data_IF_745985640856
#
_entry.id   IF_745985640856
#
_cell.length_a   1.000
_cell.length_b   1.000
_cell.length_c   1.000
_cell.angle_alpha   90.00
_cell.angle_beta   90.00
_cell.angle_gamma   90.00
#
_symmetry.space_group_name_H-M   'P 1'
#
loop_
_entity.id
_entity.type
_entity.pdbx_description
1 polymer ?
#
# COMPACT_ATOMS: atom_id res chain seq x y z
N UNK A 1 4.59 9.79 -26.59
CA UNK A 1 5.68 10.50 -26.15
C UNK A 1 6.33 9.19 -25.80
N UNK A 2 7.33 8.84 -25.64
CA UNK A 2 8.57 7.88 -25.26
C UNK A 2 8.36 8.01 -23.35
N UNK A 3 8.35 6.94 -22.87
CA UNK A 3 8.78 7.51 -21.67
C UNK A 3 10.41 7.13 -21.35
N UNK A 4 10.82 7.63 -20.18
CA UNK A 4 12.29 7.63 -19.92
C UNK A 4 12.92 6.06 -20.03
N UNK A 5 14.19 6.39 -19.95
CA UNK A 5 14.55 4.65 -20.71
C UNK A 5 14.97 3.85 -19.66
N UNK A 6 14.83 4.22 -18.20
CA UNK A 6 14.91 3.48 -16.88
C UNK A 6 13.50 2.73 -16.63
N UNK A 7 12.28 3.67 -17.00
CA UNK A 7 10.76 2.97 -16.63
C UNK A 7 10.52 2.17 -17.51
N UNK A 8 11.14 2.70 -19.15
CA UNK A 8 11.13 1.53 -19.90
C UNK A 8 11.73 0.35 -20.25
N UNK A 9 12.47 0.32 -19.19
CA UNK A 9 13.31 -1.21 -19.18
C UNK A 9 12.43 -1.66 -18.30
N UNK A 10 11.88 -1.03 -16.86
CA UNK A 10 11.02 -1.71 -15.85
C UNK A 10 9.79 -2.24 -16.38
N UNK A 11 9.38 -1.00 -17.62
CA UNK A 11 8.17 -2.05 -17.73
C UNK A 11 8.09 -3.19 -18.73
N UNK A 12 9.24 -2.93 -20.18
CA UNK A 12 9.62 -4.27 -20.35
C UNK A 12 9.71 -5.62 -19.77
N UNK A 13 10.44 -5.19 -18.37
CA UNK A 13 10.60 -5.89 -17.65
C UNK A 13 9.66 -6.79 -16.97
N UNK A 14 8.45 -5.83 -16.32
CA UNK A 14 7.21 -6.05 -15.84
C UNK A 14 6.46 -6.67 -17.03
N UNK A 15 6.18 -7.05 -17.80
CA UNK A 15 5.60 -7.33 -19.58
C UNK A 15 6.24 -8.63 -20.02
N UNK A 16 6.97 -9.02 -19.30
CA UNK A 16 7.88 -10.74 -18.96
C UNK A 16 7.04 -11.63 -18.15
N UNK A 17 6.92 -10.72 -17.10
CA UNK A 17 6.01 -11.51 -15.99
C UNK A 17 4.87 -11.67 -15.81
N UNK A 18 3.71 -10.36 -17.11
CA UNK A 18 2.67 -10.76 -17.26
C UNK A 18 2.12 -10.85 -18.81
N UNK A 19 1.60 -11.06 -19.24
CA UNK A 19 1.53 -11.51 -20.96
C UNK A 19 0.12 -10.14 -21.46
N UNK A 20 0.39 -9.52 -21.97
CA UNK A 20 0.14 -7.90 -22.67
C UNK A 20 -0.27 -8.09 -23.96
N UNK A 21 -1.40 -7.78 -24.82
CA UNK A 21 -1.52 -8.52 -25.83
C UNK A 21 -1.72 -7.00 -26.72
N UNK A 22 -1.04 -6.62 -27.90
CA UNK A 22 -1.40 -5.51 -28.54
C UNK A 22 -1.94 -4.07 -27.95
N UNK A 23 -1.24 -3.70 -26.08
CA UNK A 23 -2.01 -2.49 -24.83
C UNK A 23 -1.17 -1.43 -26.28
N UNK A 24 -1.48 -0.08 -25.70
CA UNK A 24 -1.15 1.20 -25.84
C UNK A 24 0.19 1.30 -24.82
N UNK A 25 1.16 2.43 -25.20
CA UNK A 25 2.13 2.39 -23.64
C UNK A 25 1.27 3.09 -22.59
N UNK A 26 0.81 4.11 -22.59
CA UNK A 26 -0.41 4.28 -21.74
C UNK A 26 -1.12 3.60 -20.61
N UNK A 27 -1.35 2.23 -21.55
CA UNK A 27 -2.30 1.16 -20.70
C UNK A 27 -1.94 0.49 -19.94
N UNK A 28 -0.28 -0.17 -21.14
CA UNK A 28 1.07 -0.83 -20.17
C UNK A 28 1.36 0.02 -18.98
N UNK A 29 1.49 1.06 -19.01
CA UNK A 29 2.12 1.83 -17.97
C UNK A 29 0.82 1.91 -16.97
N UNK A 30 -0.09 2.07 -17.24
CA UNK A 30 -1.08 2.37 -15.84
C UNK A 30 -1.23 0.53 -15.52
N UNK A 31 -1.45 -0.80 -16.33
CA UNK A 31 -1.10 -1.43 -15.26
C UNK A 31 -0.09 -1.83 -14.84
N UNK A 32 1.12 -1.45 -15.06
CA UNK A 32 2.48 -1.35 -14.36
C UNK A 32 2.60 -0.41 -12.89
N UNK A 33 1.78 0.74 -13.07
CA UNK A 33 1.81 1.32 -12.01
C UNK A 33 0.68 0.92 -10.78
N UNK A 34 -0.57 0.53 -11.59
CA UNK A 34 -1.27 0.07 -10.60
C UNK A 34 -0.82 -1.73 -10.03
N UNK A 35 0.09 -2.27 -10.17
CA UNK A 35 1.00 -3.22 -9.74
C UNK A 35 1.73 -2.33 -8.71
N UNK A 36 2.32 -1.99 -8.88
CA UNK A 36 3.65 -1.19 -8.11
C UNK A 36 2.53 -0.48 -6.81
N UNK A 37 1.85 0.32 -7.06
CA UNK A 37 0.73 0.78 -6.04
C UNK A 37 0.30 -0.80 -5.17
N UNK A 38 -0.94 -1.33 -5.42
CA UNK A 38 -1.51 -2.18 -4.97
C UNK A 38 -0.83 -3.06 -4.24
N UNK A 39 0.31 -3.73 -4.92
CA UNK A 39 1.26 -5.07 -3.90
C UNK A 39 2.16 -4.27 -3.12
N UNK A 40 2.32 -3.02 -2.58
CA UNK A 40 2.29 -2.25 -1.49
C UNK A 40 1.88 -3.02 -0.64
N UNK A 41 -0.04 -3.16 -0.44
CA UNK A 41 -0.75 -3.15 0.22
C UNK A 41 -0.80 -5.31 0.66
N UNK A 42 -0.93 -5.34 -0.88
CA UNK A 42 -0.96 -6.97 -1.55
C UNK A 42 0.18 -7.58 -2.03
N UNK A 43 0.90 -7.92 -1.61
CA UNK A 43 2.29 -8.34 -2.41
C UNK A 43 2.07 -9.42 -3.29
N UNK A 44 1.08 -10.19 -2.89
CA UNK A 44 0.53 -11.24 -3.84
C UNK A 44 -0.71 -11.06 -4.20
N UNK A 45 -1.34 -10.22 -4.48
CA UNK A 45 -2.82 -9.00 -5.35
C UNK A 45 -2.88 -10.11 -6.41
N UNK A 46 -2.10 -10.03 -7.35
CA UNK A 46 -1.97 -10.41 -8.96
C UNK A 46 -1.34 -11.28 -9.00
N UNK A 47 -1.62 -12.85 -9.47
CA UNK A 47 -1.64 -14.09 -9.69
C UNK A 47 -1.19 -13.54 -11.27
N UNK A 48 -2.58 -12.89 -12.28
CA UNK A 48 -2.40 -12.85 -13.59
C UNK A 48 -2.54 -11.28 -14.38
N UNK A 49 -2.56 -11.29 -15.30
CA UNK A 49 -3.47 -9.93 -15.93
C UNK A 49 -4.63 -9.95 -15.87
N UNK A 50 -5.62 -10.89 -15.66
CA UNK A 50 -7.50 -11.44 -15.10
C UNK A 50 -7.19 -10.52 -14.12
N UNK A 51 -6.65 -10.68 -13.12
CA UNK A 51 -6.77 -10.14 -11.40
C UNK A 51 -6.41 -8.52 -11.33
N UNK A 52 -5.51 -8.11 -12.04
CA UNK A 52 -5.23 -6.50 -12.58
C UNK A 52 -6.35 -6.00 -13.54
N UNK A 53 -7.00 -6.22 -14.32
CA UNK A 53 -7.88 -6.00 -14.99
C UNK A 53 -9.77 -5.99 -14.19
N UNK A 54 -9.73 -6.49 -13.38
CA UNK A 54 -10.66 -6.09 -12.04
C UNK A 54 -10.64 -5.03 -11.17
N UNK A 55 -8.80 -4.41 -11.05
CA UNK A 55 -9.34 -3.43 -10.33
C UNK A 55 -9.23 -1.80 -11.16
N UNK A 56 -9.18 -2.32 -12.64
CA UNK A 56 -9.23 -1.07 -13.58
C UNK A 56 -10.74 -0.82 -14.15
N UNK A 57 -10.84 0.62 -14.05
CA UNK A 57 -12.40 1.05 -14.17
C UNK A 57 -12.24 2.26 -15.10
N UNK A 58 -11.27 2.49 -16.05
CA UNK A 58 -11.12 3.92 -16.94
C UNK A 58 -10.78 2.75 -18.41
N UNK A 59 -11.80 2.38 -19.10
CA UNK A 59 -11.61 1.91 -20.55
C UNK A 59 -11.17 3.00 -21.31
N UNK A 60 -11.87 4.41 -21.36
CA UNK A 60 -12.04 5.85 -22.41
C UNK A 60 -10.90 6.46 -21.95
N UNK A 61 -10.52 6.79 -20.75
CA UNK A 61 -9.91 7.49 -20.55
C UNK A 61 -10.86 8.94 -20.00
N UNK A 62 -12.41 8.56 -19.46
CA UNK A 62 -13.18 9.92 -19.54
C UNK A 62 -13.43 10.05 -18.25
N UNK A 63 -13.42 8.60 -17.41
CA UNK A 63 -13.89 8.73 -15.67
C UNK A 63 -12.93 9.70 -15.00
N UNK A 64 -11.34 10.16 -15.07
CA UNK A 64 -10.58 10.74 -14.64
C UNK A 64 -9.70 10.03 -13.65
N UNK A 65 -9.94 8.29 -12.86
CA UNK A 65 -9.63 7.55 -12.54
C UNK A 65 -8.83 5.83 -13.15
N UNK A 66 -7.90 5.49 -13.05
CA UNK A 66 -7.35 4.09 -13.77
C UNK A 66 -8.28 3.44 -13.09
N UNK A 67 -7.79 3.26 -11.54
CA UNK A 67 -7.98 2.04 -10.75
C UNK A 67 -8.68 2.64 -9.71
N UNK A 68 -9.42 1.49 -9.35
CA UNK A 68 -10.03 1.77 -7.49
C UNK A 68 -9.85 0.42 -7.09
N UNK A 69 -8.65 0.28 -5.99
CA UNK A 69 -9.32 -0.87 -5.27
C UNK A 69 -9.68 -1.13 -3.41
N UNK A 70 -10.07 -1.98 -3.46
CA UNK A 70 -10.38 -2.10 -1.79
C UNK A 70 -9.37 -2.78 -0.99
N UNK A 71 -8.67 -2.54 0.02
CA UNK A 71 -7.56 -3.40 0.99
C UNK A 71 -8.19 -3.52 2.26
N UNK A 72 -8.91 -5.06 2.46
CA UNK A 72 -9.42 -5.33 3.72
C UNK A 72 -8.34 -5.98 4.76
N UNK A 73 -7.95 -5.89 5.55
CA UNK A 73 -7.24 -6.40 6.63
C UNK A 73 -5.96 -7.11 5.67
N UNK A 74 -5.08 -5.99 4.66
CA UNK A 74 -4.14 -6.39 3.72
C UNK A 74 -4.00 -7.20 2.86
N UNK A 75 -5.29 -7.22 2.42
CA UNK A 75 -5.95 -8.25 0.94
C UNK A 75 -6.75 -7.36 0.32
N UNK A 76 -6.76 -7.51 -1.19
CA UNK A 76 -7.37 -6.75 -1.90
C UNK A 76 -8.53 -7.71 -2.27
N UNK A 77 -9.60 -6.83 -2.43
CA UNK A 77 -10.94 -7.51 -2.30
C UNK A 77 -11.41 -7.26 -3.78
N UNK A 78 -11.86 -8.24 -4.64
CA UNK A 78 -12.46 -8.20 -5.72
C UNK A 78 -13.55 -8.17 -5.64
N UNK A 79 -14.49 -8.37 -4.81
CA UNK A 79 -15.77 -8.19 -4.97
C UNK A 79 -16.80 -8.70 -3.48
N UNK A 80 -17.52 -7.89 -3.52
CA UNK A 80 -18.58 -7.76 -2.36
C UNK A 80 -18.59 -9.01 -1.37
N UNK A 81 -18.20 -10.47 -1.70
CA UNK A 81 -18.53 -11.38 -0.57
C UNK A 81 -16.92 -11.23 0.04
N UNK A 82 -16.36 -10.78 -0.71
CA UNK A 82 -14.88 -11.32 0.20
C UNK A 82 -15.19 -10.31 1.78
N UNK A 83 -15.92 -9.25 1.79
CA UNK A 83 -16.38 -8.02 2.54
C UNK A 83 -16.99 -8.99 3.39
N UNK A 84 -18.22 -9.84 3.15
CA UNK A 84 -18.34 -10.64 4.15
C UNK A 84 -18.14 -11.95 5.03
N UNK A 85 -16.70 -11.82 3.59
CA UNK A 85 -15.87 -13.25 4.69
C UNK A 85 -14.98 -12.47 5.83
N UNK A 86 -14.85 -11.58 5.77
CA UNK A 86 -13.42 -10.69 6.33
C UNK A 86 -14.46 -10.44 8.14
N UNK A 87 -15.54 -9.55 7.70
CA UNK A 87 -16.53 -9.35 8.89
C UNK A 87 -16.73 -10.34 9.52
N UNK A 88 -16.62 -12.03 9.53
CA UNK A 88 -16.46 -12.68 10.26
C UNK A 88 -15.41 -12.91 11.36
N UNK A 89 -14.05 -12.18 10.77
CA UNK A 89 -13.23 -11.44 12.06
C UNK A 89 -13.68 -10.62 13.13
N UNK A 90 -14.59 -10.30 12.71
CA UNK A 90 -15.64 -8.61 13.57
C UNK A 90 -14.59 -7.56 13.72
N UNK A 91 -13.49 -7.68 12.74
CA UNK A 91 -12.07 -6.23 12.31
C UNK A 91 -12.42 -5.86 11.18
N UNK A 92 -12.18 -5.20 10.49
CA UNK A 92 -12.24 -4.79 9.99
C UNK A 92 -11.18 -2.97 9.89
N UNK A 93 -9.91 -3.27 8.96
CA UNK A 93 -9.00 -1.91 8.79
C UNK A 93 -8.89 -2.49 7.17
N UNK A 94 -9.03 -1.14 6.68
CA UNK A 94 -9.76 -1.08 5.35
C UNK A 94 -8.65 0.15 5.07
N UNK A 95 -8.30 0.33 3.52
CA UNK A 95 -8.07 1.27 2.66
C UNK A 95 -8.46 1.09 1.43
N UNK A 96 -8.92 2.48 0.63
CA UNK A 96 -9.51 2.47 0.10
C UNK A 96 -8.75 3.39 -1.31
N UNK A 97 -8.21 2.83 -2.41
CA UNK A 97 -7.57 3.47 -3.40
C UNK A 97 -7.77 3.67 -4.47
N UNK A 98 -7.68 5.03 -4.60
CA UNK A 98 -8.48 5.63 -6.35
C UNK A 98 -6.68 6.06 -6.86
N UNK A 99 -6.48 5.39 -7.81
CA UNK A 99 -5.34 5.70 -8.46
C UNK A 99 -5.80 5.99 -9.92
N UNK A 100 -4.59 7.32 -10.34
CA UNK A 100 -4.83 8.33 -11.65
C UNK A 100 -2.99 7.73 -12.45
N UNK A 101 -2.80 7.48 -13.42
CA UNK A 101 -1.85 7.36 -13.98
C UNK A 101 -1.23 8.24 -15.17
N UNK A 102 -0.17 8.76 -15.45
CA UNK A 102 0.28 9.71 -16.32
C UNK A 102 1.76 9.29 -17.18
N UNK A 103 1.63 9.09 -18.32
CA UNK A 103 2.92 8.94 -19.08
C UNK A 103 3.68 10.23 -18.98
N UNK A 104 3.07 11.52 -19.08
CA UNK A 104 3.83 12.41 -19.26
C UNK A 104 4.57 13.18 -17.90
N UNK A 105 5.64 13.31 -18.86
CA UNK A 105 6.93 14.05 -17.94
C UNK A 105 6.45 15.60 -17.83
N UNK A 106 5.16 16.40 -17.37
CA UNK A 106 4.53 17.02 -16.84
C UNK A 106 3.64 16.79 -16.04
N UNK A 107 4.02 17.12 -14.53
CA UNK A 107 2.61 16.90 -13.66
C UNK A 107 1.37 18.17 -14.08
N UNK A 108 0.47 18.00 -14.56
CA UNK A 108 -0.59 18.46 -14.56
C UNK A 108 -1.92 18.66 -13.36
N UNK A 109 -2.03 20.40 -12.91
CA UNK A 109 -2.20 20.49 -11.89
C UNK A 109 -4.14 20.15 -12.39
N UNK A 110 -4.55 20.55 -13.35
CA UNK A 110 -6.07 20.22 -14.18
C UNK A 110 -6.36 18.73 -14.03
N UNK A 111 -5.27 17.95 -14.32
CA UNK A 111 -5.73 16.34 -14.33
C UNK A 111 -5.77 15.91 -12.50
N UNK A 112 -5.25 16.32 -12.08
CA UNK A 112 -5.21 16.30 -10.41
C UNK A 112 -6.69 16.48 -9.46
N UNK A 113 -6.76 17.86 -10.04
CA UNK A 113 -7.92 18.06 -9.48
C UNK A 113 -8.99 17.36 -10.17
N UNK A 114 -9.26 17.20 -11.60
CA UNK A 114 -10.26 16.14 -12.21
C UNK A 114 -10.07 14.70 -11.36
N UNK A 115 -8.96 14.06 -11.22
CA UNK A 115 -9.23 13.06 -10.01
C UNK A 115 -9.52 13.17 -9.09
N UNK A 116 -9.46 14.24 -8.66
CA UNK A 116 -9.63 14.53 -6.91
C UNK A 116 -11.65 14.72 -6.83
N UNK A 117 -11.77 15.32 -8.12
CA UNK A 117 -13.51 15.22 -8.07
C UNK A 117 -13.89 13.90 -8.72
N UNK A 118 -13.08 12.94 -9.19
CA UNK A 118 -13.53 11.76 -9.62
C UNK A 118 -13.84 11.19 -8.57
N UNK A 119 -12.87 11.13 -7.49
CA UNK A 119 -12.99 10.60 -6.24
C UNK A 119 -14.24 10.71 -5.32
N UNK A 120 -14.41 12.37 -5.37
CA UNK A 120 -15.77 13.00 -5.08
C UNK A 120 -16.81 12.57 -5.44
N UNK A 121 -17.18 12.37 -6.75
CA UNK A 121 -18.05 12.25 -7.48
C UNK A 121 -18.48 10.55 -6.98
N UNK A 122 -17.08 9.27 -7.07
CA UNK A 122 -17.60 8.26 -6.89
C UNK A 122 -18.70 8.03 -5.67
N UNK A 123 -17.93 9.05 -4.35
CA UNK A 123 -18.85 8.81 -3.20
C UNK A 123 -19.95 9.59 -2.99
N UNK A 124 -20.27 10.42 -3.55
CA UNK A 124 -20.93 11.65 -3.27
C UNK A 124 -22.74 11.66 -4.41
N UNK A 125 -22.02 11.16 -6.19
CA UNK A 125 -22.67 11.89 -6.92
C UNK A 125 -22.64 10.95 -7.97
N UNK A 126 -22.70 9.61 -7.07
CA UNK A 126 -21.97 8.25 -7.90
C UNK A 126 -22.81 8.10 -9.40
N UNK A 127 -24.13 8.57 -9.90
CA UNK A 127 -24.91 9.09 -10.87
C UNK A 127 -24.30 9.91 -11.40
N UNK A 128 -23.97 10.74 -11.65
CA UNK A 128 -22.94 11.91 -12.33
C UNK A 128 -21.96 11.26 -13.05
N UNK A 129 -21.18 9.76 -12.73
CA UNK A 129 -20.28 9.22 -13.79
C UNK A 129 -20.72 8.57 -14.62
N UNK A 130 -20.79 9.44 -15.69
CA UNK A 130 -21.43 8.87 -16.85
C UNK A 130 -21.18 7.78 -17.99
N UNK A 131 -19.67 7.06 -17.82
CA UNK A 131 -19.43 5.91 -18.05
C UNK A 131 -19.37 5.16 -17.06
N UNK A 132 -19.71 4.08 -16.85
CA UNK A 132 -19.93 3.21 -15.79
C UNK A 132 -19.40 1.92 -16.36
N UNK A 133 -18.84 1.01 -16.55
CA UNK A 133 -18.07 -0.19 -16.75
C UNK A 133 -18.68 -1.19 -15.65
N UNK A 134 -18.23 -2.51 -16.11
CA UNK A 134 -18.80 -3.64 -14.71
C UNK A 134 -17.63 -3.22 -13.79
N UNK A 135 -16.63 -3.26 -14.02
CA UNK A 135 -15.71 -3.05 -12.87
C UNK A 135 -16.10 -1.27 -11.76
N UNK A 136 -16.32 -0.41 -12.34
CA UNK A 136 -17.17 0.37 -11.68
C UNK A 136 -18.09 0.65 -10.72
N UNK A 137 -19.18 -0.28 -11.75
CA UNK A 137 -20.29 -1.04 -10.65
C UNK A 137 -20.15 -1.58 -9.53
N UNK A 138 -19.12 -2.91 -9.62
CA UNK A 138 -17.89 -3.77 -8.64
C UNK A 138 -17.40 -2.78 -7.54
N UNK A 139 -16.74 -2.07 -8.09
CA UNK A 139 -16.70 -1.09 -6.96
C UNK A 139 -17.17 -0.63 -5.95
N UNK A 140 -18.43 0.09 -6.43
CA UNK A 140 -19.40 0.42 -5.97
C UNK A 140 -20.43 -0.60 -5.10
N UNK A 141 -20.33 -1.75 -5.68
CA UNK A 141 -21.26 -2.78 -4.87
C UNK A 141 -20.21 -3.15 -3.44
N UNK A 142 -18.52 -3.09 -3.69
CA UNK A 142 -17.69 -3.30 -2.56
C UNK A 142 -17.91 -2.55 -1.70
N UNK A 143 -18.00 -1.04 -1.97
CA UNK A 143 -18.31 -0.09 -1.10
C UNK A 143 -19.35 0.12 -0.62
N UNK A 144 -20.54 0.03 -0.65
CA UNK A 144 -21.99 -0.24 -0.47
C UNK A 144 -21.87 -1.33 0.38
N UNK A 145 -21.45 -2.30 0.49
CA UNK A 145 -21.25 -3.45 1.23
C UNK A 145 -20.42 -3.68 2.09
N UNK A 146 -19.52 -2.65 2.02
CA UNK A 146 -18.56 -2.32 3.35
C UNK A 146 -19.44 -1.46 4.19
N UNK A 147 -20.03 -0.38 3.66
CA UNK A 147 -20.34 0.62 4.27
C UNK A 147 -22.46 0.13 4.78
N UNK A 148 -22.87 -0.75 4.98
CA UNK A 148 -23.79 -1.41 5.52
C UNK A 148 -24.03 -1.77 7.09
N UNK A 149 -24.36 -1.14 7.96
CA UNK A 149 -23.87 -0.83 9.30
C UNK A 149 -23.72 -2.38 9.65
N UNK A 150 -24.05 -3.47 9.23
CA UNK A 150 -23.37 -5.27 9.58
C UNK A 150 -21.93 -5.30 9.67
N UNK A 151 -21.25 -4.26 8.50
CA UNK A 151 -19.68 -4.95 8.28
C UNK A 151 -18.90 -3.77 8.69
N UNK A 152 -19.86 -2.35 8.74
CA UNK A 152 -19.05 -1.18 9.12
C UNK A 152 -18.69 -0.73 10.29
N UNK A 153 -19.60 -1.61 11.18
CA UNK A 153 -19.59 -1.43 13.01
C UNK A 153 -18.11 -2.25 13.15
N UNK A 154 -17.34 -3.05 12.36
CA UNK A 154 -16.26 -3.78 12.77
C UNK A 154 -15.25 -3.19 12.41
N UNK A 155 -15.13 -2.15 11.26
CA UNK A 155 -14.62 -0.87 11.25
C UNK A 155 -13.83 -0.66 12.55
N UNK A 156 -12.07 -0.63 12.28
CA UNK A 156 -11.17 0.11 13.37
C UNK A 156 -11.39 1.22 13.31
N UNK A 157 -10.94 2.00 14.79
CA UNK A 157 -11.01 3.60 14.99
C UNK A 157 -10.58 4.71 14.03
N UNK A 158 -9.64 3.76 13.04
CA UNK A 158 -8.58 4.40 12.34
C UNK A 158 -9.29 4.20 10.80
N UNK A 159 -10.41 3.28 10.47
CA UNK A 159 -10.46 2.80 9.40
C UNK A 159 -11.79 2.99 9.04
N UNK A 160 -12.54 3.39 8.01
CA UNK A 160 -11.87 3.29 7.00
C UNK A 160 -10.97 4.01 6.21
N UNK A 161 -9.71 4.14 5.57
CA UNK A 161 -8.49 5.35 5.06
C UNK A 161 -8.88 5.48 3.29
N UNK A 162 -9.12 6.65 2.68
CA UNK A 162 -9.08 6.56 1.49
C UNK A 162 -7.40 7.37 1.15
N UNK A 163 -6.93 6.60 0.04
CA UNK A 163 -5.76 6.84 -0.28
C UNK A 163 -5.71 7.45 -2.17
N UNK A 164 -5.92 8.41 -2.58
CA UNK A 164 -5.62 9.23 -3.70
C UNK A 164 -4.41 9.21 -4.08
N UNK A 165 -3.99 8.29 -5.29
CA UNK A 165 -2.60 8.69 -6.10
C UNK A 165 -2.63 8.92 -7.76
N UNK A 166 -1.85 10.35 -7.74
CA UNK A 166 -1.77 10.24 -9.14
C UNK A 166 0.11 10.31 -9.26
N UNK A 167 -0.15 9.95 -10.19
CA UNK A 167 1.22 9.18 -10.65
C UNK A 167 1.76 9.32 -11.92
N UNK A 168 2.83 9.95 -12.20
CA UNK A 168 3.00 10.34 -13.30
C UNK A 168 4.68 10.56 -13.37
N UNK A 169 5.08 9.94 -14.97
CA UNK A 169 6.27 9.47 -15.44
C UNK A 169 7.18 11.39 -15.28
N UNK A 170 6.64 12.17 -15.13
CA UNK A 170 7.29 13.73 -14.45
C UNK A 170 7.78 13.01 -13.30
N UNK A 171 9.80 13.90 -12.89
CA UNK A 171 10.20 14.56 -11.87
C UNK A 171 10.63 15.33 -11.50
N UNK A 172 9.55 16.38 -11.66
CA UNK A 172 9.51 17.74 -11.18
C UNK A 172 8.09 18.53 -11.50
N UNK A 173 7.77 19.40 -10.41
CA UNK A 173 6.37 20.22 -10.25
C UNK A 173 6.65 21.13 -9.27
N UNK A 174 5.56 22.19 -9.62
CA UNK A 174 5.61 23.30 -7.95
C UNK A 174 5.17 22.27 -7.04
N UNK A 175 5.75 22.06 -5.84
CA UNK A 175 5.74 20.65 -4.92
C UNK A 175 4.84 21.92 -4.35
N UNK A 176 4.77 23.17 -3.70
CA UNK A 176 4.22 24.08 -2.69
C UNK A 176 2.60 23.93 -3.27
N UNK A 177 2.04 24.49 -4.46
CA UNK A 177 0.82 24.47 -5.39
C UNK A 177 0.24 23.07 -4.82
N UNK A 178 1.09 21.75 -5.66
CA UNK A 178 0.09 20.70 -5.11
C UNK A 178 0.54 19.88 -3.53
N UNK A 179 1.03 20.22 -2.93
CA UNK A 179 0.93 20.24 -1.36
C UNK A 179 0.15 20.81 -1.05
N UNK A 180 -0.55 22.12 -1.41
CA UNK A 180 -1.34 22.89 -1.10
C UNK A 180 -3.06 22.23 -1.46
N UNK A 181 -3.44 21.86 -2.61
CA UNK A 181 -4.39 21.43 -3.90
C UNK A 181 -4.40 19.75 -2.50
N UNK A 182 -3.78 19.52 -2.50
CA UNK A 182 -3.76 17.95 -1.68
C UNK A 182 -3.72 18.10 -0.56
N UNK A 183 -3.49 18.83 0.28
CA UNK A 183 -4.02 19.45 1.64
C UNK A 183 -5.75 19.82 2.10
N UNK A 184 -5.36 20.90 1.10
CA UNK A 184 -7.28 21.61 0.86
C UNK A 184 -8.35 20.28 0.57
N UNK A 185 -8.03 19.38 -0.85
CA UNK A 185 -8.89 18.41 -0.99
C UNK A 185 -9.16 17.34 -0.36
N UNK A 186 -8.23 16.90 0.75
CA UNK A 186 -8.06 16.37 1.27
C UNK A 186 -9.20 16.34 3.12
N UNK A 187 -8.67 17.46 2.79
CA UNK A 187 -10.03 18.38 4.31
C UNK A 187 -11.49 18.04 3.82
N UNK A 188 -11.26 18.38 2.22
CA UNK A 188 -12.51 18.84 1.82
C UNK A 188 -13.31 17.48 1.77
N UNK A 189 -12.76 16.36 1.47
CA UNK A 189 -13.36 15.44 1.26
C UNK A 189 -13.89 14.36 2.46
N UNK A 190 -12.83 14.74 3.67
CA UNK A 190 -12.65 14.16 5.02
C UNK A 190 -14.24 15.44 5.77
N UNK A 191 -14.32 16.27 5.09
CA UNK A 191 -15.52 16.77 5.88
C UNK A 191 -16.56 16.28 5.28
N UNK A 192 -17.13 15.61 3.80
CA UNK A 192 -18.24 15.70 3.32
C UNK A 192 -18.01 14.06 3.31
N UNK A 193 -17.12 13.62 3.88
CA UNK A 193 -17.66 11.80 3.64
C UNK A 193 -17.66 11.63 5.29
N UNK A 194 -18.16 11.34 5.89
CA UNK A 194 -18.14 11.50 7.53
C UNK A 194 -17.66 10.03 7.83
N UNK A 195 -17.77 8.89 7.02
CA UNK A 195 -17.46 7.84 7.16
C UNK A 195 -16.36 7.25 7.35
N UNK A 196 -15.41 8.40 6.57
CA UNK A 196 -13.97 8.05 6.00
C UNK A 196 -13.00 8.73 7.10
N UNK A 197 -12.47 7.95 7.83
CA UNK A 197 -11.46 8.48 8.46
C UNK A 197 -10.00 9.47 8.86
N UNK A 198 -9.68 9.16 7.46
CA UNK A 198 -8.64 9.80 6.66
C UNK A 198 -8.88 9.95 5.26
N UNK A 199 -7.80 10.77 5.04
CA UNK A 199 -7.99 11.06 3.25
C UNK A 199 -6.56 11.79 3.47
N UNK A 200 -6.01 10.54 2.31
CA UNK A 200 -4.38 11.07 2.39
C UNK A 200 -4.26 11.00 0.03
N UNK A 201 -3.95 12.62 -0.04
CA UNK A 201 -3.87 12.46 -1.63
C UNK A 201 -1.87 12.72 -2.17
N UNK A 202 -1.61 11.87 -3.01
CA UNK A 202 -0.40 12.20 -2.74
C UNK A 202 -0.15 11.62 -4.50
N UNK A 203 1.05 12.67 -5.00
CA UNK A 203 1.45 13.15 -6.63
C UNK A 203 2.85 12.45 -6.56
N UNK A 204 3.11 11.39 -6.83
CA UNK A 204 4.02 10.71 -6.65
C UNK A 204 5.28 10.42 -8.48
N UNK A 205 5.89 10.52 -8.33
CA UNK A 205 6.67 11.04 -9.99
C UNK A 205 7.72 9.74 -9.59
N UNK A 206 8.29 9.67 -11.04
CA UNK A 206 9.20 9.34 -11.92
C UNK A 206 10.42 8.10 -10.30
N UNK A 207 11.14 8.79 -9.67
CA UNK A 207 11.63 8.47 -9.13
C UNK A 207 11.02 7.41 -7.75
N UNK A 208 10.11 7.61 -7.56
CA UNK A 208 9.23 6.50 -6.36
C UNK A 208 8.80 5.19 -7.54
N UNK A 209 8.05 5.57 -8.58
CA UNK A 209 8.10 4.34 -9.38
C UNK A 209 8.89 3.38 -9.39
N UNK A 210 10.47 3.77 -9.60
CA UNK A 210 11.61 3.26 -9.86
C UNK A 210 11.77 2.71 -8.35
N UNK A 211 11.99 3.22 -6.95
CA UNK A 211 11.69 2.66 -5.94
C UNK A 211 11.01 1.72 -5.36
N UNK A 212 9.65 1.64 -5.75
CA UNK A 212 8.54 0.96 -5.56
C UNK A 212 8.77 -0.07 -6.39
N UNK A 213 9.11 -0.22 -7.93
CA UNK A 213 9.83 -1.68 -8.90
C UNK A 213 11.21 -1.96 -7.92
N UNK A 214 11.83 -1.43 -7.66
CA UNK A 214 12.87 -2.19 -6.69
C UNK A 214 12.38 -2.71 -5.34
N UNK A 215 11.81 -2.03 -4.95
CA UNK A 215 11.24 -3.02 -3.92
C UNK A 215 10.61 -4.20 -3.86
N UNK A 216 9.93 -3.96 -4.99
CA UNK A 216 8.96 -5.35 -5.41
C UNK A 216 10.03 -6.55 -6.23
N UNK A 217 10.84 -6.24 -6.83
CA UNK A 217 11.74 -6.89 -7.49
C UNK A 217 12.86 -7.23 -6.81
N UNK A 218 13.62 -6.63 -5.88
CA UNK A 218 15.38 -6.53 -5.52
C UNK A 218 14.64 -7.24 -3.86
N UNK A 219 15.95 -8.14 -3.63
CA UNK A 219 15.93 -8.33 -2.24
C UNK A 219 16.41 -6.73 -1.41
N UNK A 220 16.17 -6.81 -0.15
CA UNK A 220 15.92 -5.71 0.76
C UNK A 220 17.44 -5.67 0.77
N UNK A 221 17.80 -4.59 0.63
CA UNK A 221 19.00 -4.41 0.98
C UNK A 221 19.71 -2.89 2.15
N UNK A 222 20.10 -3.26 2.87
CA UNK A 222 20.20 -2.65 3.93
C UNK A 222 21.25 -2.77 4.89
N UNK A 223 22.16 -1.65 5.27
CA UNK A 223 23.47 -2.01 6.20
C UNK A 223 22.97 -1.74 7.64
N UNK A 224 23.19 -2.50 7.85
CA UNK A 224 22.70 -2.84 9.34
C UNK A 224 24.12 -3.11 10.31
N UNK A 225 24.07 -2.96 12.18
CA UNK A 225 25.26 -3.44 12.57
C UNK A 225 25.01 -4.56 13.24
N UNK A 226 25.18 -5.73 13.38
CA UNK A 226 25.02 -6.84 14.42
C UNK A 226 25.48 -6.89 15.18
N UNK A 227 25.48 -6.72 16.44
CA UNK A 227 26.32 -6.65 17.95
C UNK A 227 26.27 -7.94 18.43
N UNK A 228 27.46 -8.10 18.96
CA UNK A 228 27.84 -9.58 19.63
C UNK A 228 27.78 -10.73 18.83
N UNK A 229 28.07 -10.54 17.45
CA UNK A 229 28.08 -11.51 16.37
C UNK A 229 28.88 -12.69 16.83
N UNK A 230 27.21 -13.99 16.82
CA UNK A 230 28.60 -15.60 16.71
C UNK A 230 27.90 -16.49 15.16
N UNK A 231 29.07 -16.82 14.73
CA UNK A 231 29.15 -17.41 13.83
C UNK A 231 28.14 -18.76 14.04
N UNK A 232 27.25 -19.54 13.40
CA UNK A 232 26.82 -20.52 13.68
C UNK A 232 27.50 -21.80 12.64
N UNK A 233 26.83 -23.18 13.02
CA UNK A 233 27.63 -24.06 12.20
C UNK A 233 27.06 -23.94 11.03
N UNK A 234 27.51 -24.58 10.03
CA UNK A 234 27.11 -24.57 8.59
C UNK A 234 26.01 -25.52 7.91
N UNK A 235 25.33 -24.42 8.02
CA UNK A 235 23.60 -24.78 7.14
C UNK A 235 23.59 -25.05 5.49
N UNK A 236 23.11 -26.73 5.29
CA UNK A 236 23.16 -26.74 3.93
C UNK A 236 22.73 -25.66 3.18
N UNK A 237 23.43 -25.13 2.26
CA UNK A 237 22.73 -24.45 1.32
C UNK A 237 22.82 -22.56 1.22
N UNK A 238 23.57 -22.50 2.66
CA UNK A 238 23.53 -21.35 3.20
C UNK A 238 25.30 -21.11 3.61
N UNK A 239 25.81 -19.93 2.96
CA UNK A 239 26.97 -20.12 3.25
C UNK A 239 27.48 -19.77 4.11
N UNK A 240 26.89 -18.46 5.00
CA UNK A 240 27.16 -18.15 6.24
C UNK A 240 26.01 -17.89 7.56
N UNK A 241 26.53 -18.19 8.69
CA UNK A 241 25.23 -17.74 9.42
C UNK A 241 25.65 -17.20 10.96
N UNK A 242 24.59 -16.25 11.26
CA UNK A 242 25.22 -15.38 12.30
C UNK A 242 23.92 -15.33 13.36
N UNK A 243 23.84 -15.21 14.90
CA UNK A 243 23.64 -14.48 15.38
C UNK A 243 23.91 -13.53 16.26
N UNK A 244 23.41 -12.50 16.60
CA UNK A 244 23.45 -11.33 17.22
C UNK A 244 22.06 -10.50 17.27
N UNK A 245 22.26 -9.17 17.88
CA UNK A 245 21.13 -8.70 18.77
C UNK A 245 21.42 -6.96 17.51
N UNK A 246 20.07 -6.98 17.16
CA UNK A 246 20.02 -5.19 16.56
C UNK A 246 20.02 -4.09 17.65
N UNK A 247 20.19 -3.03 17.40
CA UNK A 247 19.37 -2.04 17.53
C UNK A 247 18.24 -1.31 16.78
N UNK A 248 17.39 -1.05 17.75
CA UNK A 248 15.76 -0.49 17.33
C UNK A 248 16.05 0.05 15.99
N UNK A 249 17.26 0.91 15.83
CA UNK A 249 17.19 1.90 14.69
C UNK A 249 17.42 0.85 13.53
N UNK A 250 18.85 -0.13 13.51
CA UNK A 250 19.02 -1.13 12.76
C UNK A 250 17.88 -2.08 12.05
N UNK A 251 17.24 -1.96 13.01
CA UNK A 251 15.41 -2.91 12.88
C UNK A 251 14.65 -2.59 12.26
N UNK A 252 14.82 -0.86 12.43
CA UNK A 252 14.10 0.13 12.00
C UNK A 252 14.39 0.19 9.96
N UNK A 253 15.88 -0.34 9.78
CA UNK A 253 16.09 -0.22 8.36
C UNK A 253 15.64 -0.92 7.88
N UNK A 254 16.00 -2.59 8.50
CA UNK A 254 14.69 -3.56 8.06
C UNK A 254 13.55 -3.15 7.19
N UNK A 255 12.56 -3.11 8.25
CA UNK A 255 11.14 -3.28 8.55
C UNK A 255 10.85 -1.75 7.74
N UNK A 256 10.96 -0.58 7.87
CA UNK A 256 10.60 0.35 6.86
C UNK A 256 11.46 0.52 5.79
N UNK A 257 10.51 1.51 4.93
CA UNK A 257 10.73 2.07 3.83
C UNK A 257 11.64 3.38 3.69
N UNK A 258 12.02 4.43 2.78
CA UNK A 258 12.75 5.39 2.88
C UNK A 258 12.04 6.80 3.21
N UNK A 259 10.51 6.34 3.36
CA UNK A 259 9.25 7.31 3.81
C UNK A 259 9.12 7.01 5.22
N UNK A 260 9.43 5.83 6.01
CA UNK A 260 9.82 5.47 7.07
C UNK A 260 7.91 4.59 7.29
N UNK A 261 7.38 4.05 5.99
CA UNK A 261 6.67 3.02 5.65
C UNK A 261 7.01 1.30 6.10
N UNK A 262 6.25 0.81 6.97
CA UNK A 262 6.48 -0.57 6.97
C UNK A 262 6.42 -1.25 5.74
N UNK A 263 7.41 -2.05 5.57
CA UNK A 263 7.68 -3.26 4.45
C UNK A 263 6.49 -4.40 4.94
N UNK A 264 5.75 -3.94 4.35
CA UNK A 264 4.31 -5.28 4.58
C UNK A 264 4.85 -6.23 4.15
N UNK A 265 5.80 -6.65 2.83
CA UNK A 265 6.02 -7.81 2.35
C UNK A 265 7.00 -8.32 3.28
N UNK A 266 7.64 -8.24 4.54
CA UNK A 266 8.93 -9.00 4.97
C UNK A 266 7.76 -9.69 5.93
N UNK A 267 6.40 -9.33 6.01
CA UNK A 267 5.45 -9.85 7.27
C UNK A 267 4.05 -10.46 6.37
N UNK A 268 4.53 -10.59 4.89
CA UNK A 268 3.45 -11.39 4.74
C UNK A 268 2.87 -12.57 4.68
N UNK A 269 4.10 -13.55 4.84
CA UNK A 269 3.76 -14.81 5.26
C UNK A 269 4.01 -15.04 6.93
N UNK A 270 3.61 -14.03 7.72
CA UNK A 270 3.81 -14.14 9.20
C UNK A 270 2.60 -14.40 9.84
N UNK A 271 2.03 -15.10 10.38
CA UNK A 271 1.63 -15.77 11.52
C UNK A 271 0.72 -14.87 12.27
N UNK A 272 1.74 -14.03 12.27
CA UNK A 272 1.75 -13.57 13.72
C UNK A 272 1.35 -11.22 13.15
N UNK A 273 0.66 -11.78 11.89
CA UNK A 273 0.99 -10.31 11.69
C UNK A 273 0.47 -9.11 12.35
N UNK A 274 1.32 -7.16 12.05
CA UNK A 274 0.54 -6.52 12.88
C UNK A 274 -0.82 -6.45 13.20
N UNK A 275 -1.47 -6.51 14.87
CA UNK A 275 -2.88 -6.73 14.37
C UNK A 275 -3.37 -4.95 14.79
N UNK A 276 -2.32 -3.91 14.29
CA UNK A 276 -2.75 -2.54 14.59
C UNK A 276 -2.54 -2.28 16.41
N UNK A 277 -2.49 -0.98 16.79
CA UNK A 277 -2.54 -0.55 17.85
C UNK A 277 -3.13 -0.44 18.61
N UNK A 278 -4.63 -0.83 18.31
CA UNK A 278 -5.56 -1.06 19.21
C UNK A 278 -5.78 -2.79 19.85
N UNK A 279 -4.98 -3.21 18.88
CA UNK A 279 -4.66 -4.59 19.94
C UNK A 279 -4.27 -4.66 21.28
N UNK A 280 -4.75 -5.41 21.89
CA UNK A 280 -4.65 -5.57 23.52
C UNK A 280 -3.05 -5.57 23.77
N UNK A 281 -2.15 -6.25 23.29
CA UNK A 281 -0.60 -6.49 23.68
C UNK A 281 0.20 -5.38 23.21
N UNK A 282 -0.56 -4.93 21.87
CA UNK A 282 0.42 -3.45 21.44
C UNK A 282 0.16 -1.75 21.63
N UNK A 283 -1.35 -2.49 22.51
CA UNK A 283 -1.60 -0.99 23.66
C UNK A 283 -0.97 -1.11 24.61
N UNK A 284 -0.30 -2.55 25.31
CA UNK A 284 0.32 -2.84 26.30
C UNK A 284 1.61 -2.21 26.12
N UNK A 285 2.76 -2.69 25.20
CA UNK A 285 3.76 -2.34 24.24
C UNK A 285 3.68 -0.63 24.59
N UNK A 286 2.65 0.08 23.99
CA UNK A 286 3.04 1.33 23.34
C UNK A 286 3.12 2.43 24.89
N UNK A 287 2.10 1.53 26.05
CA UNK A 287 1.77 2.05 27.13
C UNK A 287 3.15 1.55 27.63
N UNK A 288 4.11 1.03 27.65
CA UNK A 288 5.51 0.45 27.89
C UNK A 288 6.09 1.78 27.67
N UNK A 289 6.88 1.59 26.10
CA UNK A 289 7.83 2.72 25.35
C UNK A 289 6.90 4.30 25.96
N UNK A 290 5.51 4.66 25.58
CA UNK A 290 5.25 6.22 26.61
C UNK A 290 5.43 6.09 28.19
N UNK A 291 6.09 5.25 28.56
CA UNK A 291 6.76 5.46 30.01
C UNK A 291 4.85 5.77 30.99
N UNK A 292 4.08 5.17 30.45
CA UNK A 292 2.89 5.39 31.24
C UNK A 292 3.02 4.48 32.41
N UNK A 293 3.37 3.17 32.26
CA UNK A 293 3.88 2.03 32.80
C UNK A 293 4.77 2.19 34.28
N UNK A 294 4.17 1.63 35.21
CA UNK A 294 5.14 1.43 36.49
C UNK A 294 6.53 0.61 35.80
N UNK A 295 7.82 0.62 36.75
CA UNK A 295 9.09 -0.65 36.61
C UNK A 295 8.60 -1.86 36.41
N UNK A 296 7.84 -2.38 37.51
CA UNK A 296 7.40 -3.10 37.44
C UNK A 296 6.43 -3.86 36.46
N UNK A 297 5.44 -3.38 36.25
CA UNK A 297 4.81 -3.84 34.16
C UNK A 297 6.03 -3.70 33.38
N UNK A 298 6.68 -2.75 33.44
CA UNK A 298 7.68 -3.05 32.10
C UNK A 298 8.40 -4.04 32.02
N UNK A 299 8.83 -4.71 33.53
CA UNK A 299 9.58 -5.92 33.57
C UNK A 299 8.78 -7.12 33.29
N UNK A 300 7.50 -7.09 33.71
CA UNK A 300 6.23 -7.95 32.98
C UNK A 300 5.96 -7.92 31.60
N UNK A 301 5.86 -6.64 30.73
CA UNK A 301 5.59 -6.59 29.39
C UNK A 301 7.07 -6.89 28.40
N UNK A 302 8.07 -6.68 29.10
CA UNK A 302 9.77 -7.11 28.31
C UNK A 302 9.61 -8.36 28.55
N UNK A 303 9.51 -9.02 29.41
CA UNK A 303 9.36 -10.63 29.25
C UNK A 303 8.31 -11.60 28.05
N UNK A 304 6.96 -10.35 27.70
CA UNK A 304 6.11 -10.56 26.75
C UNK A 304 6.67 -10.03 25.56
N UNK A 305 7.41 -9.19 25.37
CA UNK A 305 8.43 -7.92 24.60
C UNK A 305 9.68 -9.46 23.94
N UNK A 306 9.98 -10.30 24.72
CA UNK A 306 11.26 -10.83 24.72
C UNK A 306 10.94 -12.47 23.60
N UNK A 307 9.96 -12.98 23.47
CA UNK A 307 10.26 -13.94 22.44
C UNK A 307 10.27 -13.66 21.19
N UNK A 308 11.35 -13.11 20.83
CA UNK A 308 11.04 -12.82 18.74
C UNK A 308 12.14 -11.97 18.75
N UNK A 309 13.51 -11.75 19.32
CA UNK A 309 14.25 -10.78 18.58
C UNK A 309 15.87 -12.18 18.45
N UNK A 310 15.54 -13.18 17.74
CA UNK A 310 16.20 -14.10 17.22
C UNK A 310 15.58 -13.75 15.76
N UNK A 311 16.84 -13.06 15.12
CA UNK A 311 17.04 -12.66 13.48
C UNK A 311 17.71 -13.68 13.03
N UNK A 312 17.30 -15.27 12.69
CA UNK A 312 18.08 -15.50 11.74
C UNK A 312 18.00 -15.37 10.72
N UNK A 313 19.59 -14.62 10.58
CA UNK A 313 19.36 -13.91 9.42
C UNK A 313 20.25 -14.50 7.87
N UNK A 314 20.17 -15.35 7.08
CA UNK A 314 20.48 -16.51 6.20
C UNK A 314 20.83 -15.22 4.89
N UNK A 315 22.33 -15.98 4.46
CA UNK A 315 22.66 -14.79 3.45
C UNK A 315 22.80 -16.05 2.48
N UNK A 316 21.72 -15.86 1.19
CA UNK A 316 22.16 -16.74 -0.06
C UNK A 316 22.99 -16.33 -1.08
N UNK A 317 23.91 -16.50 -1.61
CA UNK A 317 24.71 -15.72 -2.71
C UNK A 317 23.94 -16.92 -3.43
N UNK A 318 22.99 -16.21 -4.50
CA UNK A 318 22.92 -17.07 -6.14
C UNK A 318 24.03 -16.66 -6.74
#
# INVERSE_FOLDING_TARGET
MALNKILQGMLDDFKKDYIFENLELSKEFEYFVNYLIISKYHPDAFSDKGDMDRVIVDEKSQFGLDAIAFIVNGNLVLGKDDILQYAKSKKLDVDILFIQTKTEEKCDTGDLLKTIQATKNFFENFDAITEKNSNVLNAKEIYDELFKYENFRYCTSQSPKCHIYFVTAANEWEKSLVDNICKSSGKEITSIISDIKSVDIQVLGRDYIIDAYNEIKNSISVQINLKNCVTLDRIEKVKETYIGYLTGDDYLKIICDSNGDIRRRIFYENVRDYQGTENSVNKEIRATITGKQTRGQFIRNSRKLIPTTFALIYFNQS
#
